data_IF_352859006710
#
_entry.id   IF_352859006710
#
_cell.length_a   1.000
_cell.length_b   1.000
_cell.length_c   1.000
_cell.angle_alpha   90.00
_cell.angle_beta   90.00
_cell.angle_gamma   90.00
#
_symmetry.space_group_name_H-M   'P 1'
#
loop_
_entity.id
_entity.type
_entity.pdbx_description
1 polymer ?
#
# COMPACT_ATOMS: atom_id res chain seq x y z
N UNK A 1 -21.66 -13.30 18.85
CA UNK A 1 -20.63 -14.00 19.34
C UNK A 1 -20.91 -13.42 21.03
N UNK A 2 -20.87 -14.06 22.07
CA UNK A 2 -21.12 -13.86 23.48
C UNK A 2 -19.67 -14.36 24.26
N UNK A 3 -18.59 -13.24 23.48
CA UNK A 3 -17.12 -14.02 23.72
C UNK A 3 -16.94 -13.54 25.62
N UNK A 4 -16.34 -14.52 26.14
CA UNK A 4 -15.71 -14.24 27.61
C UNK A 4 -14.24 -13.81 27.72
N UNK A 5 -14.08 -12.90 28.47
CA UNK A 5 -12.88 -12.47 28.36
C UNK A 5 -12.24 -12.97 29.97
N UNK A 6 -11.22 -13.21 30.07
CA UNK A 6 -10.49 -13.56 31.22
C UNK A 6 -9.74 -12.17 31.64
N UNK A 7 -9.86 -12.53 33.27
CA UNK A 7 -8.96 -11.36 33.97
C UNK A 7 -7.23 -11.16 33.63
N UNK A 8 -6.80 -12.11 33.30
CA UNK A 8 -5.83 -12.05 32.45
C UNK A 8 -5.53 -11.36 31.11
N UNK A 9 -6.39 -11.77 30.44
CA UNK A 9 -6.71 -11.24 28.90
C UNK A 9 -6.71 -9.73 29.08
N UNK A 10 -7.42 -9.07 30.11
CA UNK A 10 -7.63 -7.80 30.65
C UNK A 10 -6.61 -7.22 31.22
N UNK A 11 -5.65 -7.68 32.15
CA UNK A 11 -4.32 -7.28 32.83
C UNK A 11 -2.96 -7.28 31.51
N UNK A 12 -3.05 -7.88 30.60
CA UNK A 12 -2.25 -7.55 29.49
C UNK A 12 -2.38 -6.80 28.79
N UNK A 13 -4.23 -6.43 28.23
CA UNK A 13 -4.30 -5.33 27.61
C UNK A 13 -3.83 -4.01 28.01
N UNK A 14 -3.87 -4.22 29.08
CA UNK A 14 -3.23 -3.03 30.13
C UNK A 14 -1.96 -2.60 30.13
N UNK A 15 -1.26 -3.83 30.63
CA UNK A 15 0.07 -3.59 31.01
C UNK A 15 1.08 -3.78 29.38
N UNK A 16 0.33 -4.63 28.40
CA UNK A 16 1.30 -5.09 27.42
C UNK A 16 0.70 -3.92 26.26
N UNK A 17 -0.72 -3.53 25.61
CA UNK A 17 -0.60 -2.87 25.21
C UNK A 17 -1.16 -0.96 25.40
N UNK A 18 -1.18 -0.83 26.83
CA UNK A 18 -1.00 0.39 27.62
C UNK A 18 -2.43 0.95 27.56
N UNK A 19 -3.74 0.09 27.31
CA UNK A 19 -5.17 0.54 27.47
C UNK A 19 -5.73 0.81 28.67
N UNK A 20 -6.42 1.52 28.83
CA UNK A 20 -6.96 1.95 29.98
C UNK A 20 -8.24 0.86 30.67
N UNK A 21 -7.74 0.51 32.07
CA UNK A 21 -8.26 -0.73 32.50
C UNK A 21 -10.02 -0.74 32.81
N UNK A 22 -10.35 0.62 32.33
CA UNK A 22 -12.09 0.83 32.46
C UNK A 22 -12.56 0.21 31.34
N UNK A 23 -11.75 0.51 30.23
CA UNK A 23 -11.95 0.16 28.66
C UNK A 23 -11.78 -0.91 28.11
N UNK A 24 -10.20 -1.71 28.87
CA UNK A 24 -10.19 -2.99 28.49
C UNK A 24 -10.82 -3.75 27.65
N UNK A 25 -12.05 -3.93 28.50
CA UNK A 25 -12.81 -5.73 28.54
C UNK A 25 -13.70 -5.23 27.32
N UNK A 26 -14.15 -3.89 27.12
CA UNK A 26 -14.86 -3.44 25.88
C UNK A 26 -14.09 -3.56 24.78
N UNK A 27 -13.12 -3.66 24.59
CA UNK A 27 -11.93 -2.70 23.46
C UNK A 27 -11.47 -4.23 23.42
N UNK A 28 -10.79 -4.93 24.23
CA UNK A 28 -10.93 -7.37 23.69
C UNK A 28 -11.81 -7.21 22.73
N UNK A 29 -13.63 -7.55 22.87
CA UNK A 29 -14.42 -7.76 22.39
C UNK A 29 -14.47 -7.11 21.40
N UNK A 30 -14.72 -6.22 21.50
CA UNK A 30 -14.56 -5.44 19.98
C UNK A 30 -13.26 -5.49 19.03
N UNK A 31 -12.51 -5.81 19.82
CA UNK A 31 -10.56 -6.11 18.55
C UNK A 31 -11.02 -7.91 17.73
N UNK A 32 -11.75 -8.34 19.16
CA UNK A 32 -11.55 -10.26 18.91
C UNK A 32 -12.30 -10.14 17.38
N UNK A 33 -13.65 -9.57 17.76
CA UNK A 33 -14.95 -9.63 16.72
C UNK A 33 -13.91 -9.15 15.72
N UNK A 34 -13.44 -8.42 15.12
CA UNK A 34 -12.87 -8.35 14.08
C UNK A 34 -11.36 -9.15 13.42
N UNK A 35 -11.27 -9.85 14.32
CA UNK A 35 -9.66 -10.71 13.68
C UNK A 35 -10.38 -11.56 13.20
N UNK A 36 -9.17 -12.18 12.54
CA UNK A 36 -9.50 -13.52 11.64
C UNK A 36 -8.37 -14.42 12.22
N UNK A 37 -9.11 -16.11 12.42
CA UNK A 37 -8.59 -17.33 12.79
C UNK A 37 -7.17 -17.30 11.77
N UNK A 38 -6.42 -18.03 12.31
CA UNK A 38 -5.11 -17.59 11.66
C UNK A 38 -4.74 -19.43 11.80
N UNK A 39 -4.83 -20.44 12.89
CA UNK A 39 -4.33 -21.42 13.13
C UNK A 39 -4.95 -22.14 14.61
N UNK A 40 -5.01 -23.26 14.78
CA UNK A 40 -5.48 -24.10 16.14
C UNK A 40 -3.42 -24.64 16.61
N UNK A 41 -3.59 -23.69 17.85
CA UNK A 41 -2.12 -24.01 18.46
C UNK A 41 -1.91 -24.63 19.97
N UNK A 42 -0.72 -24.81 20.46
CA UNK A 42 -0.79 -25.55 21.81
C UNK A 42 -0.15 -23.87 22.74
N UNK A 43 -0.99 -23.37 23.31
CA UNK A 43 -0.65 -22.30 24.17
C UNK A 43 0.62 -22.64 25.12
N UNK A 44 1.22 -21.65 25.91
CA UNK A 44 2.42 -21.74 27.05
C UNK A 44 1.76 -22.84 27.49
N UNK A 45 0.81 -23.00 28.35
CA UNK A 45 0.28 -24.11 29.42
C UNK A 45 -0.34 -25.24 28.94
N UNK A 46 0.20 -25.64 27.69
CA UNK A 46 -0.02 -26.97 27.01
C UNK A 46 -1.54 -27.34 26.50
N UNK A 47 -2.13 -26.07 26.96
CA UNK A 47 -3.47 -26.66 26.68
C UNK A 47 -3.89 -25.80 24.58
N UNK A 48 -4.49 -26.85 24.11
CA UNK A 48 -4.76 -26.33 22.73
C UNK A 48 -5.86 -25.43 23.06
N UNK A 49 -5.38 -24.78 21.98
CA UNK A 49 -6.13 -23.04 21.81
C UNK A 49 -5.83 -22.66 20.02
N UNK A 50 -6.55 -21.92 20.10
CA UNK A 50 -7.34 -20.97 18.59
C UNK A 50 -6.53 -20.17 18.47
N UNK A 51 -5.79 -19.34 17.78
CA UNK A 51 -5.31 -18.24 17.71
C UNK A 51 -5.62 -17.58 16.57
N UNK A 52 -6.52 -16.16 16.69
CA UNK A 52 -6.92 -15.18 16.40
C UNK A 52 -5.93 -13.88 16.54
N UNK A 53 -5.88 -13.23 14.79
CA UNK A 53 -4.71 -12.14 14.71
C UNK A 53 -5.59 -10.89 13.76
N UNK A 54 -5.54 -9.27 14.81
CA UNK A 54 -6.15 -8.29 14.19
C UNK A 54 -5.56 -7.17 15.21
N UNK A 55 -5.15 -6.20 13.98
CA UNK A 55 -4.90 -4.75 14.30
C UNK A 55 -3.64 -4.82 15.34
N UNK A 56 -2.78 -5.60 14.97
CA UNK A 56 -1.47 -5.77 15.31
C UNK A 56 -1.32 -6.49 16.68
N UNK A 57 -2.37 -7.06 17.06
CA UNK A 57 -3.11 -8.24 18.42
C UNK A 57 -2.96 -9.32 17.73
N UNK A 58 -2.95 -9.93 18.75
CA UNK A 58 -2.91 -11.65 18.63
C UNK A 58 -3.57 -12.05 20.12
N UNK A 59 -4.67 -12.83 19.82
CA UNK A 59 -5.50 -13.13 20.81
C UNK A 59 -5.74 -14.49 20.96
N UNK A 60 -5.75 -15.04 21.96
CA UNK A 60 -5.57 -16.57 21.96
C UNK A 60 -6.74 -16.92 22.93
N UNK A 61 -8.01 -17.86 21.85
CA UNK A 61 -8.73 -18.14 22.83
C UNK A 61 -8.90 -20.16 23.00
N UNK A 62 -9.67 -20.47 23.91
CA UNK A 62 -10.01 -21.71 24.23
C UNK A 62 -10.55 -22.50 23.05
N UNK A 63 -9.95 -23.90 22.42
CA UNK A 63 -10.59 -24.46 21.55
C UNK A 63 -12.31 -24.78 21.53
N UNK A 64 -12.47 -25.31 22.52
CA UNK A 64 -14.05 -25.66 22.57
C UNK A 64 -14.74 -24.36 23.57
N UNK A 65 -13.99 -22.91 23.58
CA UNK A 65 -15.08 -22.16 24.32
C UNK A 65 -14.65 -20.90 23.44
N UNK A 66 -15.95 -19.92 23.25
CA UNK A 66 -15.37 -18.34 23.09
C UNK A 66 -14.83 -17.62 24.24
N UNK A 67 -13.76 -18.29 24.70
CA UNK A 67 -13.13 -17.62 25.51
C UNK A 67 -12.03 -17.25 25.75
N UNK A 68 -11.20 -15.93 25.85
CA UNK A 68 -10.14 -15.57 25.45
C UNK A 68 -8.98 -15.47 26.87
N UNK A 69 -8.13 -16.28 26.54
CA UNK A 69 -7.03 -16.55 27.30
C UNK A 69 -6.04 -15.84 27.53
N UNK A 70 -5.74 -14.95 26.34
CA UNK A 70 -4.35 -14.36 26.47
C UNK A 70 -4.39 -13.54 25.47
N UNK A 71 -4.19 -12.52 25.25
CA UNK A 71 -3.46 -11.60 23.90
C UNK A 71 -1.88 -11.02 24.42
N UNK A 72 -1.28 -11.63 22.72
CA UNK A 72 0.19 -10.65 22.75
C UNK A 72 0.15 -9.58 21.71
N UNK A 73 0.77 -8.59 21.79
CA UNK A 73 1.46 -7.56 21.04
C UNK A 73 2.18 -8.49 20.12
N UNK A 74 2.02 -7.75 18.70
CA UNK A 74 2.31 -8.11 17.23
C UNK A 74 3.66 -7.64 17.27
N UNK A 75 5.19 -8.47 18.33
CA UNK A 75 6.13 -7.84 18.86
C UNK A 75 6.97 -8.58 17.64
N UNK A 76 6.90 -9.74 17.77
CA UNK A 76 7.88 -10.51 16.82
C UNK A 76 7.31 -11.87 16.41
N UNK A 77 6.90 -11.65 15.06
CA UNK A 77 6.79 -12.44 13.84
C UNK A 77 8.27 -13.18 13.79
N UNK A 78 8.22 -14.77 13.47
CA UNK A 78 8.90 -15.52 13.12
C UNK A 78 10.08 -15.00 11.55
N UNK A 79 11.46 -15.08 12.34
CA UNK A 79 11.99 -14.00 10.92
C UNK A 79 11.90 -15.07 10.12
N UNK A 80 11.71 -16.29 9.87
CA UNK A 80 11.46 -16.92 8.48
C UNK A 80 10.10 -16.27 7.57
N UNK A 81 9.44 -16.15 8.28
CA UNK A 81 8.29 -15.81 7.65
C UNK A 81 8.53 -14.43 7.30
N UNK A 82 9.07 -13.31 7.78
CA UNK A 82 9.11 -11.59 8.05
C UNK A 82 10.00 -11.84 6.97
N UNK A 83 11.34 -12.37 6.59
CA UNK A 83 12.35 -12.55 5.76
C UNK A 83 11.81 -12.63 4.10
N UNK A 84 10.87 -13.62 4.58
CA UNK A 84 10.05 -14.17 2.70
C UNK A 84 9.19 -13.16 2.12
N UNK A 85 8.21 -12.75 3.45
CA UNK A 85 7.72 -11.32 2.79
C UNK A 85 8.08 -9.80 2.79
N UNK A 86 9.53 -9.11 3.64
CA UNK A 86 10.14 -8.43 3.04
C UNK A 86 10.30 -8.73 1.78
N UNK A 87 11.56 -9.93 1.46
CA UNK A 87 11.72 -10.32 -0.24
C UNK A 87 10.91 -9.96 -1.47
N UNK A 88 9.68 -10.51 -0.68
CA UNK A 88 8.47 -10.05 -1.92
C UNK A 88 8.10 -8.55 -1.79
N UNK A 89 7.97 -7.98 -0.90
CA UNK A 89 7.41 -6.55 -0.80
C UNK A 89 8.19 -5.82 -1.41
N UNK A 90 9.65 -5.87 -1.02
CA UNK A 90 10.75 -5.15 -1.82
C UNK A 90 11.04 -5.59 -3.33
N UNK A 91 10.80 -7.10 -3.97
CA UNK A 91 11.01 -7.28 -5.46
C UNK A 91 9.61 -6.84 -5.82
N UNK A 92 8.39 -6.46 -5.89
CA UNK A 92 7.49 -5.82 -6.38
C UNK A 92 7.82 -4.13 -6.20
N UNK A 93 7.88 -3.44 -5.28
CA UNK A 93 8.33 -2.33 -4.75
C UNK A 93 9.63 -1.88 -5.89
N UNK A 94 10.65 -2.85 -6.37
CA UNK A 94 11.70 -2.35 -7.50
C UNK A 94 11.08 -2.95 -8.78
N UNK A 95 10.00 -3.56 -8.73
CA UNK A 95 9.23 -3.46 -10.38
C UNK A 95 8.60 -2.18 -10.62
N UNK A 96 8.13 -1.68 -9.87
CA UNK A 96 7.41 -0.39 -9.97
C UNK A 96 8.15 0.74 -9.95
N UNK A 97 9.33 0.77 -9.54
CA UNK A 97 10.45 1.95 -9.59
C UNK A 97 11.01 1.79 -10.89
N UNK A 98 11.26 0.33 -11.58
CA UNK A 98 11.87 0.69 -12.59
C UNK A 98 11.20 0.65 -14.02
N UNK A 99 9.37 0.66 -13.47
CA UNK A 99 8.54 1.09 -14.09
C UNK A 99 8.43 2.39 -14.52
N UNK A 100 8.42 3.32 -13.63
CA UNK A 100 8.75 4.69 -13.51
C UNK A 100 10.06 5.15 -13.77
N UNK A 101 10.75 4.84 -13.33
CA UNK A 101 12.42 5.26 -14.27
C UNK A 101 11.82 5.11 -15.72
N UNK A 102 11.72 3.97 -16.36
CA UNK A 102 11.14 3.77 -17.57
C UNK A 102 10.63 4.57 -18.88
N UNK A 103 9.52 4.88 -17.95
CA UNK A 103 8.61 5.73 -18.79
C UNK A 103 8.78 7.23 -18.29
N UNK A 104 9.45 7.42 -17.11
CA UNK A 104 10.31 8.83 -17.11
C UNK A 104 11.38 9.20 -18.07
N UNK A 105 11.83 8.10 -18.75
CA UNK A 105 13.11 8.51 -19.71
C UNK A 105 12.54 8.14 -21.48
N UNK A 106 11.48 7.55 -21.16
CA UNK A 106 10.51 7.78 -22.44
C UNK A 106 10.29 8.85 -22.97
N UNK A 107 9.20 9.53 -22.11
CA UNK A 107 8.22 10.89 -21.31
C UNK A 107 9.53 12.05 -22.08
N UNK A 108 10.54 11.91 -21.33
CA UNK A 108 11.20 13.16 -21.78
C UNK A 108 11.93 13.22 -22.80
N UNK A 109 12.56 11.75 -23.49
CA UNK A 109 13.04 11.75 -25.19
C UNK A 109 11.62 12.21 -25.97
N UNK A 110 10.34 11.82 -26.14
CA UNK A 110 9.22 12.08 -26.54
C UNK A 110 9.01 13.62 -26.71
N UNK A 111 9.56 14.33 -25.33
CA UNK A 111 8.98 15.61 -25.56
C UNK A 111 9.98 16.36 -25.65
N UNK A 112 11.08 15.86 -25.77
CA UNK A 112 12.34 16.65 -26.50
C UNK A 112 12.27 16.58 -27.76
N UNK A 113 11.81 15.58 -28.35
CA UNK A 113 11.50 15.60 -29.77
C UNK A 113 10.15 16.38 -30.40
N UNK A 114 9.18 16.29 -29.60
CA UNK A 114 7.91 16.89 -30.12
C UNK A 114 7.96 18.47 -29.92
N UNK A 115 9.00 18.87 -28.54
CA UNK A 115 9.21 20.00 -28.45
C UNK A 115 9.93 20.48 -30.18
N UNK A 116 11.08 19.66 -30.25
CA UNK A 116 11.71 20.45 -31.89
C UNK A 116 10.55 20.38 -32.80
N UNK A 117 9.81 19.39 -32.65
CA UNK A 117 8.78 19.61 -34.29
C UNK A 117 7.95 20.63 -33.96
N UNK A 118 7.67 21.05 -32.74
CA UNK A 118 6.29 22.31 -32.46
C UNK A 118 7.61 23.43 -32.70
N UNK A 119 8.55 23.53 -32.34
CA UNK A 119 9.65 24.74 -33.00
C UNK A 119 9.76 24.98 -34.48
N UNK A 120 10.16 23.87 -35.53
CA UNK A 120 10.01 23.58 -36.92
C UNK A 120 8.26 24.42 -37.47
N UNK A 121 7.62 23.80 -36.82
CA UNK A 121 6.19 24.34 -37.05
C UNK A 121 5.82 25.53 -36.74
N UNK A 122 6.46 26.24 -35.96
CA UNK A 122 6.35 27.44 -35.21
C UNK A 122 6.80 28.23 -36.54
N UNK A 123 7.77 27.90 -36.71
CA UNK A 123 9.18 28.73 -37.54
C UNK A 123 8.43 29.25 -38.87
N UNK A 124 7.95 27.47 -39.91
CA UNK A 124 7.41 27.57 -40.86
C UNK A 124 5.86 28.32 -41.19
N UNK A 125 5.14 28.47 -39.98
CA UNK A 125 3.88 29.29 -39.89
C UNK A 125 4.40 30.78 -40.00
N UNK A 126 5.39 31.17 -39.62
CA UNK A 126 6.11 32.29 -39.33
C UNK A 126 6.46 32.48 -41.12
N UNK A 127 7.34 31.58 -41.35
CA UNK A 127 7.73 32.40 -42.99
C UNK A 127 7.08 32.01 -44.12
N UNK A 128 6.11 31.61 -43.94
CA UNK A 128 5.08 31.56 -45.23
C UNK A 128 4.10 32.51 -45.08
N UNK A 129 3.64 32.70 -45.76
CA UNK A 129 2.83 34.14 -46.43
C UNK A 129 1.39 33.15 -46.72
N UNK A 130 1.12 31.65 -46.76
CA UNK A 130 0.03 31.13 -46.83
C UNK A 130 -1.26 31.12 -45.45
N UNK A 131 -2.32 31.91 -45.54
CA UNK A 131 -2.68 31.37 -44.59
C UNK A 131 -3.50 29.82 -44.26
N UNK A 132 -3.56 29.22 -44.90
CA UNK A 132 -4.52 27.52 -44.81
C UNK A 132 -2.81 26.89 -44.12
N UNK A 133 -1.57 27.26 -44.64
CA UNK A 133 -0.52 26.87 -43.82
C UNK A 133 0.20 26.96 -42.55
N UNK A 134 -0.36 28.47 -42.43
CA UNK A 134 -0.30 28.92 -40.92
C UNK A 134 -1.50 28.18 -39.81
N UNK A 135 -2.67 27.99 -40.58
CA UNK A 135 -3.52 27.12 -39.91
C UNK A 135 -3.09 25.72 -39.42
N UNK A 136 -3.08 25.27 -40.54
CA UNK A 136 -2.41 24.06 -40.26
C UNK A 136 -1.28 23.64 -39.23
N UNK A 137 -0.11 24.45 -39.19
CA UNK A 137 0.80 24.77 -38.33
C UNK A 137 0.46 24.43 -37.16
N UNK A 138 -0.72 25.65 -36.93
CA UNK A 138 -1.49 25.95 -35.38
C UNK A 138 -2.25 24.51 -34.60
N UNK A 139 -2.73 23.91 -35.82
CA UNK A 139 -3.27 23.09 -35.47
C UNK A 139 -2.66 21.47 -35.21
N UNK A 140 -0.93 21.45 -35.60
CA UNK A 140 -0.09 20.94 -35.40
C UNK A 140 0.67 21.22 -34.47
N UNK A 141 0.75 22.30 -33.92
CA UNK A 141 1.65 22.56 -32.50
C UNK A 141 0.59 21.95 -31.63
N UNK A 142 -1.25 22.32 -31.82
CA UNK A 142 -2.42 22.40 -30.51
C UNK A 142 -1.97 20.62 -30.71
N UNK A 143 -2.40 19.95 -31.03
CA UNK A 143 -1.84 18.53 -31.12
C UNK A 143 -0.21 17.88 -30.80
N UNK A 144 0.34 18.64 -30.83
CA UNK A 144 1.47 18.28 -30.27
C UNK A 144 1.45 18.32 -28.65
N UNK A 145 1.11 19.71 -28.33
CA UNK A 145 0.61 20.07 -26.76
C UNK A 145 0.10 18.93 -26.28
N UNK A 146 -1.62 18.54 -26.66
CA UNK A 146 -2.29 17.62 -26.58
C UNK A 146 -1.79 16.34 -25.62
N UNK A 147 -0.70 15.91 -27.13
CA UNK A 147 0.58 14.74 -26.78
C UNK A 147 1.38 15.50 -25.48
N UNK A 148 2.11 16.11 -25.20
CA UNK A 148 2.57 16.26 -24.22
C UNK A 148 2.02 16.09 -23.07
N UNK A 149 0.74 16.70 -22.99
CA UNK A 149 -0.37 16.62 -21.46
C UNK A 149 -0.64 15.36 -21.41
N UNK A 150 -0.70 14.07 -22.45
CA UNK A 150 -0.80 13.01 -22.20
C UNK A 150 0.23 11.65 -21.56
N UNK A 151 1.52 12.76 -21.88
CA UNK A 151 2.56 11.77 -21.52
C UNK A 151 2.82 12.57 -19.85
N UNK A 152 2.46 13.52 -19.60
CA UNK A 152 2.57 13.80 -18.07
C UNK A 152 1.32 12.89 -17.26
N UNK A 153 0.28 13.00 -17.90
CA UNK A 153 -0.88 12.41 -17.10
C UNK A 153 -0.45 10.65 -16.99
N UNK A 154 0.31 9.95 -17.90
CA UNK A 154 0.66 8.67 -17.95
C UNK A 154 1.57 8.78 -16.82
N UNK A 155 2.99 9.27 -16.94
CA UNK A 155 3.36 9.48 -15.97
C UNK A 155 3.37 9.40 -14.58
N UNK A 156 2.10 10.44 -14.09
CA UNK A 156 1.25 10.62 -13.34
C UNK A 156 0.57 9.35 -12.77
N UNK A 157 0.23 8.78 -13.20
CA UNK A 157 -0.31 7.34 -13.01
C UNK A 157 0.35 6.43 -12.50
N UNK A 158 1.47 6.21 -13.08
CA UNK A 158 2.63 5.56 -13.06
C UNK A 158 2.78 5.94 -11.16
N UNK A 159 3.21 6.99 -11.11
CA UNK A 159 3.83 7.78 -9.70
C UNK A 159 2.64 7.40 -9.17
N UNK A 160 1.46 7.53 -9.11
CA UNK A 160 0.03 7.34 -8.11
C UNK A 160 0.04 5.75 -7.86
N UNK A 161 0.45 4.67 -8.67
CA UNK A 161 0.50 3.04 -8.86
C UNK A 161 1.95 3.22 -7.65
N UNK A 162 3.09 3.82 -8.22
CA UNK A 162 4.09 3.88 -7.01
C UNK A 162 3.23 3.94 -5.39
N UNK A 163 2.99 4.91 -5.26
CA UNK A 163 2.61 5.76 -3.72
C UNK A 163 1.49 4.49 -3.50
N UNK A 164 0.93 3.92 -3.84
CA UNK A 164 -0.16 2.91 -3.56
C UNK A 164 0.52 2.11 -3.20
N UNK A 165 1.65 1.48 -4.07
CA UNK A 165 2.66 -0.08 -3.74
C UNK A 165 3.10 0.18 -2.37
N UNK A 166 3.96 1.71 -2.81
CA UNK A 166 4.46 1.80 -1.22
C UNK A 166 3.97 1.94 -0.25
N UNK A 167 2.16 2.41 0.28
CA UNK A 167 1.41 2.31 1.12
C UNK A 167 0.95 0.83 1.54
N UNK A 168 0.96 0.21 0.69
CA UNK A 168 0.51 -1.03 0.88
C UNK A 168 1.48 -1.94 1.30
N UNK A 169 3.09 -1.82 0.93
CA UNK A 169 4.33 -2.25 1.06
C UNK A 169 4.88 -1.88 3.16
N UNK A 170 4.51 -0.51 3.16
CA UNK A 170 4.48 0.05 4.24
C UNK A 170 3.57 -0.76 5.83
N UNK A 171 2.53 -1.25 5.58
CA UNK A 171 1.66 -2.24 6.01
C UNK A 171 2.24 -3.43 6.22
N UNK A 172 2.71 -4.17 5.66
CA UNK A 172 4.08 -5.60 5.87
C UNK A 172 5.34 -5.38 6.00
N UNK A 173 5.70 -4.11 6.28
CA UNK A 173 7.41 -4.23 6.86
C UNK A 173 7.28 -3.33 8.59
N UNK A 174 6.19 -2.78 9.03
CA UNK A 174 5.76 -2.42 10.49
C UNK A 174 5.18 -3.34 11.20
#
# INVERSE_FOLDING_TARGET
MKVEVTHHAVEKAVTSLRIKRKIADEWVRSNVKKARYIADIIAEDGTPSRLFAGGKVTFVLDQNRDRIITLYPDTNPASSVRSKVETIVTKELRKVERKERKHQREAKIAKLELAVERAACLLRAEKTRSQSVKLSMAARVAAIDQYIEQLDHDLAEVQAEKRRVAKAAAAYMI
#
